data_IF_882183571960
#
_entry.id   IF_882183571960
#
_cell.length_a   1.000
_cell.length_b   1.000
_cell.length_c   1.000
_cell.angle_alpha   90.00
_cell.angle_beta   90.00
_cell.angle_gamma   90.00
#
_symmetry.space_group_name_H-M   'P 1'
#
loop_
_entity.id
_entity.type
_entity.pdbx_description
1 polymer ?
#
# COMPACT_ATOMS: atom_id res chain seq x y z
N UNK A 1 4.68 -0.25 -16.14
CA UNK A 1 4.03 -0.29 -14.81
C UNK A 1 4.57 1.36 -14.10
N UNK A 2 3.77 1.70 -13.05
CA UNK A 2 4.45 2.71 -11.95
C UNK A 2 5.08 2.09 -11.32
N UNK A 3 5.63 3.13 -10.15
CA UNK A 3 6.19 2.72 -9.01
C UNK A 3 5.39 2.10 -8.36
N UNK A 4 4.07 3.11 -7.99
CA UNK A 4 2.62 2.37 -7.13
C UNK A 4 2.03 1.62 -7.53
N UNK A 5 2.26 0.63 -9.01
CA UNK A 5 1.75 -0.12 -9.78
C UNK A 5 2.94 -1.47 -8.73
N UNK A 6 4.09 -1.22 -8.75
CA UNK A 6 4.72 -2.44 -8.49
C UNK A 6 4.82 -2.37 -7.05
N UNK A 7 4.51 -1.49 -6.46
CA UNK A 7 4.01 -1.48 -5.29
C UNK A 7 2.84 -2.16 -4.43
N UNK A 8 2.12 -2.08 -5.66
CA UNK A 8 0.16 -2.88 -5.25
C UNK A 8 0.85 -3.94 -6.07
N UNK A 9 1.64 -4.58 -6.85
CA UNK A 9 2.01 -6.39 -7.34
C UNK A 9 2.34 -6.58 -6.35
N UNK A 10 3.71 -6.33 -6.02
CA UNK A 10 3.97 -6.74 -4.27
C UNK A 10 3.25 -7.55 -3.35
N UNK A 11 2.22 -6.17 -2.95
CA UNK A 11 1.49 -6.17 -1.86
C UNK A 11 0.68 -8.02 -2.39
N UNK A 12 0.03 -8.15 -3.71
CA UNK A 12 -0.96 -9.09 -4.34
C UNK A 12 -0.19 -9.97 -4.52
N UNK A 13 0.74 -10.40 -4.72
CA UNK A 13 1.97 -10.76 -5.18
C UNK A 13 1.91 -12.06 -3.59
N UNK A 14 2.58 -11.13 -2.79
CA UNK A 14 2.57 -11.80 -1.30
C UNK A 14 1.45 -11.99 -0.62
N UNK A 15 -0.33 -11.60 -1.13
CA UNK A 15 -1.15 -12.30 -0.26
C UNK A 15 -1.51 -11.37 0.51
N UNK A 16 -0.93 -9.80 0.99
CA UNK A 16 -0.87 -9.11 1.60
C UNK A 16 -2.32 -8.30 1.34
N UNK A 17 -2.90 -8.05 0.19
CA UNK A 17 -4.32 -7.77 -0.32
C UNK A 17 -5.54 -8.74 0.40
N UNK A 18 -5.24 -9.93 0.85
CA UNK A 18 -6.02 -10.62 1.77
C UNK A 18 -6.19 -10.54 3.14
N UNK A 19 -7.65 -10.87 3.57
CA UNK A 19 -7.75 -10.89 5.01
C UNK A 19 -8.74 -12.31 5.58
N UNK A 20 -8.23 -12.46 6.82
CA UNK A 20 -9.30 -13.80 7.09
C UNK A 20 -9.20 -13.49 9.03
N UNK A 21 -10.09 -13.34 9.57
CA UNK A 21 -10.37 -13.33 10.99
C UNK A 21 -9.01 -13.71 11.50
N UNK A 22 -8.70 -15.17 11.51
CA UNK A 22 -7.77 -16.09 12.08
C UNK A 22 -6.24 -15.48 12.04
N UNK A 23 -6.39 -14.51 11.18
CA UNK A 23 -5.03 -13.62 11.40
C UNK A 23 -4.92 -11.91 11.98
N UNK A 24 -6.00 -12.38 13.06
CA UNK A 24 -5.96 -10.85 13.63
C UNK A 24 -4.49 -10.86 14.85
N UNK A 25 -3.78 -9.46 14.85
CA UNK A 25 -2.84 -9.65 15.49
C UNK A 25 -1.45 -10.60 14.74
N UNK A 26 -1.51 -11.13 14.20
CA UNK A 26 -0.20 -11.92 13.50
C UNK A 26 0.47 -10.99 12.35
N UNK A 27 -0.09 -10.35 11.96
CA UNK A 27 0.78 -9.58 11.04
C UNK A 27 1.51 -8.25 11.57
N UNK A 28 2.68 -8.28 11.97
CA UNK A 28 3.83 -7.36 12.04
C UNK A 28 4.69 -6.89 10.95
N UNK A 29 5.15 -5.47 10.91
CA UNK A 29 5.95 -5.03 10.07
C UNK A 29 7.20 -6.21 9.85
N UNK A 30 7.83 -6.98 10.77
CA UNK A 30 8.77 -7.66 9.76
C UNK A 30 8.27 -9.22 9.38
N UNK A 31 7.08 -9.62 9.68
CA UNK A 31 6.69 -10.62 8.58
C UNK A 31 6.00 -9.81 7.41
N UNK A 32 5.47 -8.56 7.16
CA UNK A 32 5.52 -7.73 6.02
C UNK A 32 6.35 -7.42 4.88
N UNK A 33 7.11 -7.35 5.79
CA UNK A 33 8.31 -6.80 4.98
C UNK A 33 9.50 -8.11 4.61
N UNK A 34 8.86 -9.51 5.00
CA UNK A 34 9.57 -10.30 4.69
C UNK A 34 9.03 -11.32 3.48
N UNK A 35 7.55 -10.97 3.79
CA UNK A 35 6.28 -11.17 2.86
C UNK A 35 6.27 -11.02 1.05
N UNK A 36 6.52 -9.56 1.29
CA UNK A 36 7.58 -8.36 -0.03
C UNK A 36 8.65 -8.77 -0.46
N UNK A 37 9.74 -9.08 0.47
CA UNK A 37 10.76 -9.75 -0.18
C UNK A 37 11.10 -11.03 -1.12
N UNK A 38 10.44 -11.92 -0.30
CA UNK A 38 9.92 -13.13 -0.54
C UNK A 38 9.24 -12.71 -2.05
N UNK A 39 8.04 -11.79 -2.36
CA UNK A 39 7.05 -11.79 -3.84
C UNK A 39 8.52 -11.31 -4.60
N UNK A 40 9.47 -10.50 -4.17
CA UNK A 40 10.01 -9.48 -4.83
C UNK A 40 11.37 -10.38 -5.41
N UNK A 41 11.61 -12.19 -4.91
CA UNK A 41 12.47 -12.68 -5.29
C UNK A 41 12.11 -13.44 -6.48
N UNK A 42 11.10 -13.66 -6.55
CA UNK A 42 10.30 -14.19 -8.08
C UNK A 42 10.66 -13.24 -9.19
N UNK A 43 10.48 -11.89 -8.79
CA UNK A 43 10.03 -11.06 -10.06
C UNK A 43 11.99 -10.64 -10.76
N UNK A 44 12.06 -10.70 -11.86
CA UNK A 44 13.66 -10.40 -12.42
C UNK A 44 13.36 -8.98 -13.20
N UNK A 45 14.35 -8.32 -12.58
CA UNK A 45 15.16 -6.68 -13.36
C UNK A 45 16.26 -7.17 -14.05
N UNK A 46 16.39 -6.87 -15.22
CA UNK A 46 17.83 -6.50 -15.81
C UNK A 46 18.06 -8.21 -15.65
N UNK A 47 17.71 -9.58 -15.85
CA UNK A 47 18.26 -10.83 -15.55
C UNK A 47 18.45 -11.17 -14.10
N UNK A 48 18.10 -10.21 -12.95
CA UNK A 48 18.20 -10.34 -11.54
C UNK A 48 17.16 -10.24 -10.97
N UNK A 49 16.83 -11.02 -9.44
CA UNK A 49 15.94 -10.86 -9.34
C UNK A 49 15.73 -9.42 -8.52
N UNK A 50 14.51 -8.71 -8.49
CA UNK A 50 13.81 -7.92 -7.73
C UNK A 50 14.26 -7.02 -6.34
N UNK A 51 14.56 -8.32 -5.72
CA UNK A 51 15.06 -8.83 -4.29
C UNK A 51 16.76 -8.14 -4.04
N UNK A 52 17.61 -8.22 -5.03
CA UNK A 52 18.63 -7.53 -5.15
C UNK A 52 18.93 -5.99 -5.20
N UNK A 53 17.40 -5.46 -5.31
CA UNK A 53 17.37 -4.04 -5.69
C UNK A 53 16.34 -3.15 -4.55
N UNK A 54 15.28 -3.80 -4.08
CA UNK A 54 14.40 -3.74 -2.90
C UNK A 54 15.06 -4.01 -1.99
N UNK A 55 15.44 -3.21 -0.88
CA UNK A 55 15.69 -2.74 0.38
C UNK A 55 14.07 -2.90 1.43
N UNK A 56 13.94 -3.76 1.88
CA UNK A 56 13.27 -4.20 2.71
C UNK A 56 13.34 -3.28 4.29
N UNK A 57 12.20 -2.24 5.07
CA UNK A 57 12.25 -1.67 6.37
C UNK A 57 13.20 -3.10 7.27
N UNK A 58 13.76 -2.34 8.35
CA UNK A 58 14.23 -3.58 9.08
C UNK A 58 14.36 -2.88 11.15
N UNK A 59 14.59 -3.79 11.81
CA UNK A 59 14.64 -3.26 12.90
C UNK A 59 16.25 -3.56 13.40
N UNK A 60 16.52 -2.53 14.36
CA UNK A 60 18.15 -2.79 14.75
C UNK A 60 18.39 -4.11 14.92
N UNK A 61 19.64 -4.42 15.27
CA UNK A 61 20.68 -5.44 15.02
C UNK A 61 19.89 -7.11 14.43
N UNK A 62 18.79 -6.70 13.26
CA UNK A 62 18.70 -7.75 12.64
C UNK A 62 19.27 -8.21 11.61
N UNK A 63 19.36 -9.57 10.76
CA UNK A 63 20.73 -10.05 9.88
C UNK A 63 19.83 -8.94 8.29
N UNK A 64 18.61 -8.15 8.36
CA UNK A 64 18.31 -7.57 7.48
C UNK A 64 19.00 -6.13 7.18
N UNK A 65 18.98 -5.76 8.61
CA UNK A 65 19.65 -4.75 8.80
C UNK A 65 21.34 -4.78 8.22
N UNK A 66 21.79 -5.72 8.68
CA UNK A 66 23.45 -6.17 7.67
C UNK A 66 22.99 -6.16 6.06
N UNK A 67 22.36 -6.89 5.86
CA UNK A 67 21.48 -7.39 4.45
C UNK A 67 21.43 -6.10 4.00
N UNK A 68 20.58 -4.72 4.36
CA UNK A 68 20.67 -3.40 3.82
C UNK A 68 21.82 -2.84 3.73
N UNK A 69 22.35 -2.99 5.06
CA UNK A 69 23.66 -2.05 4.60
C UNK A 69 24.99 -2.18 3.62
N UNK A 70 25.00 -3.71 3.57
CA UNK A 70 25.61 -4.64 2.41
C UNK A 70 25.10 -3.88 1.33
N UNK A 71 23.90 -4.13 1.03
CA UNK A 71 23.42 -4.52 -0.34
C UNK A 71 23.43 -2.41 -0.99
N UNK A 72 23.08 -1.61 -0.38
CA UNK A 72 23.30 -0.03 -0.40
C UNK A 72 24.72 0.39 -0.57
N UNK A 73 25.81 -0.31 0.07
CA UNK A 73 27.08 -0.29 -0.04
C UNK A 73 28.03 -1.25 -1.85
N UNK A 74 27.48 -1.61 -1.81
CA UNK A 74 27.39 -2.57 -3.14
C UNK A 74 26.80 -1.80 -4.24
N UNK A 75 25.47 -1.05 -3.73
CA UNK A 75 24.97 -0.52 -5.02
C UNK A 75 25.66 0.51 -5.04
N UNK A 76 25.83 1.44 -4.17
CA UNK A 76 26.72 2.94 -4.23
C UNK A 76 27.97 2.85 -5.02
N UNK A 77 28.88 1.20 -5.12
CA UNK A 77 30.06 1.18 -5.57
C UNK A 77 29.67 1.40 -7.08
N UNK A 78 28.74 0.17 -7.64
CA UNK A 78 28.31 -0.27 -8.87
C UNK A 78 27.49 0.99 -9.83
N UNK A 79 27.25 1.97 -8.91
CA UNK A 79 26.47 2.99 -9.51
C UNK A 79 25.04 2.54 -9.98
N UNK A 80 24.51 2.06 -8.95
CA UNK A 80 22.85 1.26 -8.85
C UNK A 80 22.36 1.55 -8.61
N UNK A 81 21.05 1.86 -8.70
CA UNK A 81 19.86 2.39 -7.97
C UNK A 81 19.24 1.48 -7.34
N UNK A 82 18.85 1.47 -5.53
CA UNK A 82 17.63 1.10 -5.08
C UNK A 82 16.53 1.45 -4.75
N UNK A 83 15.62 0.34 -4.96
CA UNK A 83 14.32 0.82 -4.17
C UNK A 83 14.06 0.50 -2.76
N UNK A 84 13.34 1.62 -1.56
CA UNK A 84 13.33 1.60 -0.52
C UNK A 84 12.11 1.41 -0.33
N UNK A 85 12.10 0.41 0.54
CA UNK A 85 10.16 0.34 1.05
C UNK A 85 10.42 0.33 2.35
N UNK A 86 9.50 1.12 3.29
CA UNK A 86 9.47 1.59 4.76
C UNK A 86 7.97 1.91 4.76
N UNK A 87 7.68 2.38 6.15
CA UNK A 87 6.28 2.65 6.55
C UNK A 87 6.84 4.49 6.73
N UNK A 88 6.00 4.92 6.67
CA UNK A 88 5.65 6.36 7.42
C UNK A 88 5.58 6.53 8.75
N UNK A 89 6.82 7.29 9.47
CA UNK A 89 6.57 7.14 10.67
C UNK A 89 5.45 8.31 11.29
N UNK A 90 5.40 7.98 12.47
CA UNK A 90 3.70 8.47 12.90
C UNK A 90 4.03 10.43 12.83
N UNK A 91 2.88 11.04 11.93
CA UNK A 91 2.54 12.29 12.02
C UNK A 91 3.43 13.18 13.28
N UNK A 92 4.41 14.04 13.18
CA UNK A 92 4.59 15.36 14.02
C UNK A 92 4.28 16.48 13.27
N UNK A 93 3.57 17.00 13.73
CA UNK A 93 3.86 19.09 12.84
C UNK A 93 4.82 19.43 13.05
N UNK A 94 5.94 19.19 14.50
CA UNK A 94 6.95 19.93 14.86
C UNK A 94 7.90 20.14 13.96
N UNK A 95 7.70 18.42 14.01
CA UNK A 95 9.39 17.79 12.92
C UNK A 95 9.26 17.59 11.47
N UNK A 96 7.47 17.26 11.27
CA UNK A 96 6.99 16.97 10.09
C UNK A 96 6.81 18.39 9.24
N UNK A 97 6.63 19.58 8.93
CA UNK A 97 6.98 20.61 8.58
C UNK A 97 6.93 20.28 7.11
N UNK A 98 7.12 21.20 5.67
CA UNK A 98 7.09 21.00 4.69
C UNK A 98 8.65 21.29 4.16
N UNK A 99 9.28 21.56 5.10
CA UNK A 99 11.03 22.23 5.35
C UNK A 99 11.47 21.12 5.81
N UNK A 100 10.80 19.62 6.16
CA UNK A 100 12.20 18.65 6.56
C UNK A 100 12.52 18.17 4.91
N UNK A 101 13.83 18.32 5.68
CA UNK A 101 14.98 17.73 4.38
C UNK A 101 15.29 16.55 4.19
N UNK A 102 14.30 14.95 4.91
CA UNK A 102 14.01 14.19 4.83
C UNK A 102 12.43 13.37 4.70
N UNK A 103 12.76 12.45 4.24
CA UNK A 103 11.03 12.05 4.32
C UNK A 103 11.04 10.78 5.47
N UNK A 104 10.25 11.37 6.59
CA UNK A 104 10.05 10.81 7.73
C UNK A 104 9.83 8.86 7.90
N UNK A 105 10.67 8.06 8.14
CA UNK A 105 10.23 6.33 7.91
C UNK A 105 11.03 6.12 9.21
N UNK A 106 9.70 4.74 9.52
CA UNK A 106 10.14 3.78 10.38
C UNK A 106 10.81 2.87 10.17
N UNK A 107 11.41 1.98 11.10
CA UNK A 107 12.14 0.44 10.43
C UNK A 107 13.17 0.90 9.26
N UNK A 108 14.11 1.68 9.75
CA UNK A 108 14.97 2.21 8.70
C UNK A 108 16.47 1.73 8.88
N UNK A 109 16.43 0.79 9.93
CA UNK A 109 17.72 0.30 10.46
C UNK A 109 18.10 -0.24 8.82
N UNK A 110 19.63 0.34 8.52
CA UNK A 110 20.25 0.07 7.34
C UNK A 110 19.71 0.25 6.17
N UNK A 111 18.99 1.65 6.26
CA UNK A 111 18.12 1.84 5.08
C UNK A 111 18.79 3.57 4.77
N UNK A 112 19.11 3.70 3.78
CA UNK A 112 19.39 4.90 2.69
C UNK A 112 18.17 6.38 3.48
N UNK A 113 18.98 7.11 4.29
CA UNK A 113 17.92 8.56 4.41
C UNK A 113 17.34 8.98 3.22
N UNK A 114 16.00 8.74 2.88
CA UNK A 114 15.50 9.59 1.46
C UNK A 114 15.59 11.16 1.77
N UNK A 115 16.12 11.93 1.16
CA UNK A 115 15.78 12.54 1.22
C UNK A 115 15.04 14.03 0.28
N UNK A 116 14.87 14.76 1.34
CA UNK A 116 13.75 15.38 -0.12
C UNK A 116 13.99 17.13 -0.07
N UNK A 117 13.36 17.36 -1.04
CA UNK A 117 13.26 18.93 -0.82
C UNK A 117 12.05 19.80 -1.49
N UNK A 118 11.79 20.66 -1.34
CA UNK A 118 10.46 21.64 -1.26
C UNK A 118 9.92 20.94 -2.99
N UNK A 119 9.84 20.77 -3.75
CA UNK A 119 9.90 20.36 -4.84
C UNK A 119 9.41 18.55 -4.76
N UNK A 120 9.90 18.00 -4.19
CA UNK A 120 9.36 16.42 -3.89
C UNK A 120 8.58 16.62 -2.68
N UNK A 121 8.39 17.63 -1.86
CA UNK A 121 6.81 17.38 -1.04
C UNK A 121 5.58 17.95 -1.92
N UNK A 122 6.10 19.42 -2.69
CA UNK A 122 4.74 19.50 -3.61
C UNK A 122 4.12 18.66 -4.27
N UNK A 123 5.14 17.88 -4.74
CA UNK A 123 4.68 16.91 -5.91
C UNK A 123 4.23 15.33 -4.94
N UNK A 124 5.07 15.20 -3.79
CA UNK A 124 4.29 14.31 -3.20
C UNK A 124 3.05 14.63 -3.03
N UNK A 125 2.78 15.61 -1.91
CA UNK A 125 1.52 16.16 -1.65
C UNK A 125 0.44 16.10 -2.51
N UNK A 126 0.69 16.74 -4.27
CA UNK A 126 -0.17 17.00 -5.08
C UNK A 126 -0.44 15.42 -5.51
N UNK A 127 0.00 14.44 -5.64
CA UNK A 127 0.39 13.09 -6.54
C UNK A 127 -0.09 12.35 -4.90
N UNK A 128 -0.03 11.99 -4.09
CA UNK A 128 -0.84 11.30 -2.96
C UNK A 128 -1.23 12.69 -1.83
N UNK A 129 -2.18 13.09 -2.16
CA UNK A 129 -2.96 13.73 -1.04
C UNK A 129 -3.57 12.68 -0.31
N UNK A 130 -4.76 11.64 -0.45
CA UNK A 130 -5.22 11.29 -0.14
C UNK A 130 -4.49 9.89 1.50
N UNK A 131 -3.47 10.04 0.85
CA UNK A 131 -2.12 9.18 1.40
C UNK A 131 -1.37 10.46 2.69
N UNK A 132 -0.76 11.20 2.43
CA UNK A 132 -0.30 12.53 3.03
C UNK A 132 -1.94 12.79 4.23
N UNK A 133 -2.81 13.18 3.49
CA UNK A 133 -4.15 13.51 4.47
C UNK A 133 -3.93 12.01 5.65
N UNK A 134 -4.17 10.81 5.17
CA UNK A 134 -4.45 10.00 6.15
C UNK A 134 -2.95 9.52 7.26
N UNK A 135 -2.01 9.98 6.80
CA UNK A 135 -0.56 9.98 7.29
C UNK A 135 -0.83 10.77 8.86
N UNK A 136 -1.05 12.56 8.29
CA UNK A 136 -1.05 13.52 8.96
C UNK A 136 -2.37 13.07 10.05
N UNK A 137 -3.37 12.58 9.84
CA UNK A 137 -4.47 11.88 10.74
C UNK A 137 -3.94 10.88 11.85
N UNK A 138 -2.31 10.27 11.52
CA UNK A 138 -2.29 9.60 11.77
C UNK A 138 -2.59 7.65 11.76
N UNK A 139 -2.72 8.11 10.91
CA UNK A 139 -2.73 6.72 9.80
C UNK A 139 -1.62 6.16 9.28
N UNK A 140 -1.48 4.53 9.03
CA UNK A 140 -0.65 4.22 8.27
C UNK A 140 -0.16 4.00 6.74
N UNK A 141 1.12 4.54 6.26
CA UNK A 141 0.84 4.94 5.06
C UNK A 141 2.59 3.94 4.88
N UNK A 142 2.32 3.43 3.78
CA UNK A 142 3.86 2.41 3.14
C UNK A 142 4.40 3.63 2.14
N UNK A 143 5.89 3.26 2.26
CA UNK A 143 6.44 4.15 1.09
C UNK A 143 7.35 3.45 0.16
N UNK A 144 7.17 3.42 -1.32
CA UNK A 144 8.71 3.34 -1.77
C UNK A 144 9.09 4.25 -2.67
N UNK A 145 10.72 4.02 -2.36
CA UNK A 145 11.04 5.72 -3.22
C UNK A 145 12.13 5.01 -3.77
N UNK A 146 12.81 4.96 -4.84
CA UNK A 146 13.84 4.49 -5.96
C UNK A 146 14.26 6.32 -6.37
N UNK A 147 15.78 5.40 -5.97
CA UNK A 147 16.44 6.75 -6.16
C UNK A 147 18.08 6.51 -6.08
N UNK A 148 19.05 7.61 -6.43
CA UNK A 148 20.41 7.37 -6.82
C UNK A 148 21.13 7.53 -5.39
N UNK A 149 22.44 6.92 -5.33
CA UNK A 149 22.59 6.75 -3.66
C UNK A 149 23.69 7.54 -3.72
N UNK A 150 24.11 8.17 -2.29
CA UNK A 150 25.57 8.51 -1.76
C UNK A 150 25.50 8.47 -0.31
N UNK A 151 27.12 8.95 -0.23
CA UNK A 151 27.33 9.00 1.04
C UNK A 151 27.20 10.36 1.95
N UNK A 152 26.95 10.71 3.04
CA UNK A 152 27.35 11.74 3.89
C UNK A 152 28.83 11.84 3.96
N UNK A 153 29.27 12.76 3.71
CA UNK A 153 30.86 13.58 3.89
C UNK A 153 30.93 12.75 5.31
N UNK A 154 32.27 12.19 5.86
CA UNK A 154 32.35 11.91 7.22
C UNK A 154 31.31 11.52 8.09
N UNK A 155 30.67 10.52 7.96
CA UNK A 155 29.70 9.61 8.18
C UNK A 155 29.77 8.57 7.66
N UNK A 156 28.86 6.97 8.25
CA UNK A 156 29.35 5.58 8.11
C UNK A 156 27.62 5.77 7.33
N UNK A 157 26.70 6.94 7.37
CA UNK A 157 25.15 7.03 6.71
C UNK A 157 25.04 7.04 5.25
N UNK A 158 24.44 6.45 4.55
CA UNK A 158 24.11 6.95 3.51
C UNK A 158 22.85 7.80 3.19
N UNK A 159 22.49 7.67 1.46
CA UNK A 159 21.24 8.72 1.30
C UNK A 159 20.61 8.29 0.12
N UNK A 160 19.71 8.12 -0.06
CA UNK A 160 18.66 8.22 -1.81
C UNK A 160 18.21 9.43 -2.01
N UNK A 161 18.44 10.13 -3.03
CA UNK A 161 17.83 11.10 -3.66
C UNK A 161 17.16 10.90 -4.50
N UNK A 162 15.34 10.83 -4.18
CA UNK A 162 14.36 9.99 -4.95
C UNK A 162 14.37 10.60 -6.57
N UNK A 163 14.31 9.67 -7.50
CA UNK A 163 13.75 10.33 -8.86
C UNK A 163 12.35 9.56 -8.92
N UNK A 164 11.78 9.08 -8.00
CA UNK A 164 10.42 9.23 -7.76
C UNK A 164 9.81 8.30 -6.35
N UNK A 165 9.05 8.74 -5.51
CA UNK A 165 7.94 7.92 -4.34
C UNK A 165 6.74 7.73 -4.95
N UNK A 166 6.23 7.09 -4.17
CA UNK A 166 5.49 6.53 -3.89
C UNK A 166 4.71 6.01 -2.55
N UNK A 167 3.15 6.21 -2.44
CA UNK A 167 2.98 6.11 -0.80
C UNK A 167 1.49 5.22 -1.03
N UNK A 168 1.10 4.66 -0.35
CA UNK A 168 -0.26 3.79 0.14
C UNK A 168 -0.99 3.35 1.21
N UNK A 169 -1.56 3.82 1.06
CA UNK A 169 -2.47 3.85 2.52
C UNK A 169 -2.49 2.14 3.02
N UNK A 170 -2.66 2.27 3.90
CA UNK A 170 -3.02 0.69 4.63
C UNK A 170 -3.69 0.78 6.09
N UNK A 171 -4.25 -0.20 6.58
CA UNK A 171 -4.72 -0.44 7.44
C UNK A 171 -4.07 -0.79 8.60
N UNK A 172 -4.12 -1.21 9.37
CA UNK A 172 -3.36 -1.46 11.06
C UNK A 172 -3.34 -3.12 10.81
N UNK A 173 -4.16 -4.23 9.63
CA UNK A 173 -3.58 -5.27 9.51
C UNK A 173 -2.89 -5.23 8.05
N UNK A 174 -2.58 -4.18 7.69
CA UNK A 174 -1.66 -4.18 6.40
C UNK A 174 -2.87 -4.58 4.84
N UNK A 175 -4.11 -3.91 5.41
CA UNK A 175 -4.77 -4.29 3.70
C UNK A 175 -4.58 -3.22 3.38
N UNK A 176 -4.40 -3.06 1.82
CA UNK A 176 -4.04 -1.48 1.00
C UNK A 176 -5.72 -0.76 0.82
N UNK A 177 -5.58 0.56 0.94
CA UNK A 177 -7.03 1.64 0.94
C UNK A 177 -6.70 2.46 -0.18
N UNK A 178 -7.25 2.88 -1.43
CA UNK A 178 -7.20 3.58 -2.00
C UNK A 178 -8.32 5.10 -1.64
N UNK A 179 -8.75 5.30 -0.54
CA UNK A 179 -9.04 6.34 0.03
C UNK A 179 -9.86 6.36 1.67
N UNK A 180 -9.86 7.51 2.32
CA UNK A 180 -10.32 7.32 3.70
C UNK A 180 -11.57 6.31 3.83
N UNK A 181 -12.99 6.42 2.77
CA UNK A 181 -14.08 5.63 2.79
C UNK A 181 -13.39 3.78 2.75
N UNK A 182 -12.90 3.81 2.05
CA UNK A 182 -12.15 1.77 2.03
C UNK A 182 -11.48 2.12 3.38
N UNK A 183 -10.67 2.57 4.16
CA UNK A 183 -10.20 2.55 5.63
C UNK A 183 -11.35 2.60 6.09
N UNK A 184 -12.48 2.93 6.26
CA UNK A 184 -13.85 2.93 7.12
C UNK A 184 -14.70 1.59 6.91
N UNK A 185 -14.67 1.30 5.72
CA UNK A 185 -15.26 -0.21 5.18
C UNK A 185 -14.16 -1.29 5.49
N UNK A 186 -12.97 -1.19 5.29
CA UNK A 186 -11.97 -2.02 6.24
C UNK A 186 -12.37 -2.49 7.89
N UNK A 187 -12.38 -1.11 8.32
CA UNK A 187 -12.98 -1.55 10.14
C UNK A 187 -14.15 -2.24 10.35
N UNK A 188 -15.14 -2.11 8.94
CA UNK A 188 -16.62 -2.40 9.25
C UNK A 188 -16.41 -3.93 9.00
N UNK A 189 -15.53 -4.27 8.11
CA UNK A 189 -15.64 -6.12 7.70
C UNK A 189 -14.68 -6.20 8.93
N UNK A 190 -13.49 -5.82 9.53
CA UNK A 190 -12.74 -6.44 10.04
C UNK A 190 -13.79 -6.86 11.71
N UNK A 191 -14.84 -5.40 12.04
CA UNK A 191 -15.68 -5.79 13.28
C UNK A 191 -16.55 -6.49 13.02
N UNK A 192 -16.37 -7.15 11.71
CA UNK A 192 -17.50 -8.23 11.21
C UNK A 192 -16.78 -9.78 11.47
N UNK A 193 -15.89 -9.10 11.51
CA UNK A 193 -14.82 -10.80 11.59
C UNK A 193 -15.09 -11.49 10.24
N UNK A 194 -15.21 -10.66 9.09
CA UNK A 194 -14.93 -11.23 7.30
C UNK A 194 -14.25 -11.70 6.98
N UNK A 195 -14.15 -12.99 6.17
CA UNK A 195 -12.59 -12.99 5.19
C UNK A 195 -12.87 -12.34 3.67
N UNK A 196 -12.21 -11.94 3.60
CA UNK A 196 -12.15 -11.01 2.23
C UNK A 196 -10.78 -10.66 1.71
N UNK A 197 -10.86 -10.26 0.09
CA UNK A 197 -9.86 -9.99 -0.82
C UNK A 197 -10.04 -8.58 -1.30
N UNK A 198 -9.05 -7.73 -1.09
CA UNK A 198 -8.93 -6.58 -1.57
C UNK A 198 -8.24 -6.22 -2.88
N UNK A 199 -9.66 -5.95 -4.32
CA UNK A 199 -8.58 -6.37 -5.16
C UNK A 199 -7.55 -5.11 -5.92
N UNK A 200 -6.09 -5.36 -6.61
CA UNK A 200 -5.27 -4.22 -6.83
C UNK A 200 -5.24 -3.62 -8.21
N UNK A 201 -5.04 -2.42 -8.58
CA UNK A 201 -4.89 -2.15 -9.86
C UNK A 201 -3.67 -1.56 -10.45
N UNK A 202 -2.82 -2.83 -10.46
CA UNK A 202 -1.55 -2.38 -10.86
C UNK A 202 -1.00 -2.59 -12.09
N UNK A 203 -1.51 -3.17 -13.16
CA UNK A 203 -1.67 -3.10 -14.59
C UNK A 203 -2.71 -2.87 -15.42
N UNK A 204 -4.03 -2.55 -14.86
CA UNK A 204 -5.57 -2.84 -15.30
C UNK A 204 -5.72 -2.24 -16.60
N UNK A 205 -5.89 -1.83 -17.39
CA UNK A 205 -6.71 -1.05 -18.25
C UNK A 205 -8.12 -0.14 -17.71
N UNK A 206 -8.04 0.98 -18.38
CA UNK A 206 -9.01 2.05 -17.43
C UNK A 206 -10.19 1.46 -17.43
N UNK A 207 -10.78 0.25 -18.01
CA UNK A 207 -11.77 -0.43 -18.54
C UNK A 207 -12.18 -1.40 -17.81
N UNK A 208 -11.45 -2.25 -16.93
CA UNK A 208 -11.90 -3.28 -16.25
C UNK A 208 -12.49 -2.70 -14.51
N UNK A 209 -13.97 -3.29 -14.76
CA UNK A 209 -14.58 -3.11 -13.54
C UNK A 209 -14.08 -4.22 -12.19
N UNK A 210 -13.03 -3.26 -11.21
CA UNK A 210 -12.68 -4.19 -10.15
C UNK A 210 -13.48 -3.38 -8.69
N UNK A 211 -14.21 -4.53 -8.26
CA UNK A 211 -14.77 -4.53 -6.98
C UNK A 211 -13.40 -3.77 -5.88
N UNK A 212 -13.89 -3.04 -5.07
CA UNK A 212 -13.39 -2.11 -4.17
C UNK A 212 -12.54 -3.37 -2.90
N UNK A 213 -13.94 -4.26 -2.87
CA UNK A 213 -13.16 -5.29 -1.85
C UNK A 213 -14.38 -6.79 -2.15
N UNK A 214 -14.10 -7.87 -2.13
CA UNK A 214 -14.86 -9.13 -2.25
C UNK A 214 -14.84 -9.89 -1.35
N UNK A 215 -15.67 -10.59 -0.55
CA UNK A 215 -16.18 -11.65 0.35
C UNK A 215 -15.74 -12.37 0.14
N UNK A 216 -15.25 -13.82 0.49
CA UNK A 216 -14.97 -15.21 0.56
C UNK A 216 -15.23 -16.31 1.53
N UNK A 217 -16.46 -15.33 2.29
CA UNK A 217 -16.88 -16.30 3.52
C UNK A 217 -18.51 -16.36 3.29
N UNK A 218 -19.05 -16.17 2.54
CA UNK A 218 -20.36 -16.26 1.81
C UNK A 218 -20.64 -17.97 1.60
N UNK A 219 -19.96 -18.63 1.63
CA UNK A 219 -20.16 -19.79 0.92
C UNK A 219 -20.48 -19.55 -0.87
N UNK A 220 -20.61 -21.13 -1.54
CA UNK A 220 -20.26 -21.10 -3.05
C UNK A 220 -18.83 -21.39 -3.35
N UNK A 221 -19.09 -21.13 -4.59
CA UNK A 221 -17.56 -21.17 -5.99
C UNK A 221 -17.58 -19.50 -6.16
N UNK A 222 -18.67 -18.35 -5.08
CA UNK A 222 -18.41 -16.82 -6.28
C UNK A 222 -17.88 -16.21 -4.70
N UNK A 223 -17.43 -14.89 -5.34
CA UNK A 223 -16.61 -13.99 -4.56
C UNK A 223 -17.92 -12.99 -4.23
N UNK A 224 -18.24 -12.23 -3.32
CA UNK A 224 -19.19 -11.03 -2.89
C UNK A 224 -18.70 -9.71 -3.06
N UNK A 225 -18.91 -8.64 -4.00
CA UNK A 225 -18.10 -7.94 -4.56
C UNK A 225 -18.48 -6.82 -3.60
N UNK A 226 -17.98 -6.03 -2.93
CA UNK A 226 -18.56 -4.22 -2.15
C UNK A 226 -17.96 -3.62 -2.50
N UNK A 227 -18.44 -2.66 -3.12
CA UNK A 227 -18.21 -1.37 -3.89
C UNK A 227 -18.36 -0.04 -3.21
N UNK A 228 -16.51 0.81 -2.64
CA UNK A 228 -17.19 2.08 -1.98
C UNK A 228 -17.64 3.37 -3.11
N UNK A 229 -18.55 3.97 -3.05
CA UNK A 229 -19.16 5.08 -3.54
C UNK A 229 -18.47 6.34 -2.78
N UNK A 230 -17.36 6.78 -3.20
CA UNK A 230 -16.93 7.78 -2.29
C UNK A 230 -16.45 9.10 -2.57
N UNK A 231 -16.64 9.20 -3.76
CA UNK A 231 -16.97 10.94 -4.56
C UNK A 231 -18.45 11.67 -5.34
N UNK A 232 -18.36 13.05 -5.25
CA UNK A 232 -19.81 12.97 -5.65
C UNK A 232 -19.47 14.53 -6.56
N UNK A 233 -18.55 13.93 -7.86
CA UNK A 233 -18.10 14.39 -8.81
C UNK A 233 -19.28 13.96 -9.96
N UNK A 234 -19.65 14.96 -10.74
CA UNK A 234 -20.58 14.32 -12.08
C UNK A 234 -20.39 13.32 -12.44
N UNK A 235 -18.99 13.03 -13.11
CA UNK A 235 -18.62 12.14 -13.80
C UNK A 235 -18.25 10.66 -12.66
N UNK A 236 -18.71 10.84 -11.63
CA UNK A 236 -18.36 10.20 -10.58
C UNK A 236 -20.31 9.07 -10.58
N UNK A 237 -21.10 10.21 -10.44
CA UNK A 237 -22.47 9.54 -10.29
C UNK A 237 -22.10 8.75 -11.98
N UNK A 238 -21.94 9.40 -13.02
CA UNK A 238 -22.18 8.38 -14.56
C UNK A 238 -21.28 6.91 -14.35
N UNK A 239 -20.40 7.05 -13.31
CA UNK A 239 -19.89 5.79 -13.82
C UNK A 239 -20.15 5.07 -12.16
N UNK A 240 -21.02 5.39 -11.54
CA UNK A 240 -21.72 4.69 -10.34
C UNK A 240 -22.79 3.55 -11.05
N UNK A 241 -23.56 4.72 -11.86
CA UNK A 241 -24.84 3.75 -12.41
C UNK A 241 -24.26 2.54 -13.55
N UNK A 242 -22.72 2.59 -14.13
CA UNK A 242 -22.24 1.84 -14.71
C UNK A 242 -22.01 0.41 -14.23
N UNK A 243 -21.33 0.98 -13.19
CA UNK A 243 -20.83 -0.03 -11.92
C UNK A 243 -22.00 -0.80 -11.31
N UNK A 244 -23.16 -0.22 -11.05
CA UNK A 244 -24.22 -0.78 -10.32
C UNK A 244 -24.93 -1.81 -11.43
N UNK A 245 -24.65 -0.90 -13.28
CA UNK A 245 -25.58 -1.99 -14.04
C UNK A 245 -24.65 -3.30 -14.43
N UNK A 246 -23.42 -3.05 -14.20
CA UNK A 246 -22.40 -4.18 -13.89
C UNK A 246 -22.31 -5.42 -13.19
N UNK A 247 -22.51 -5.00 -12.19
CA UNK A 247 -22.70 -5.70 -11.32
C UNK A 247 -24.01 -6.30 -10.90
N UNK A 248 -25.36 -5.76 -11.08
CA UNK A 248 -26.56 -5.83 -11.51
C UNK A 248 -26.62 -7.33 -12.82
N UNK A 249 -25.85 -6.58 -13.51
CA UNK A 249 -25.93 -8.48 -14.73
C UNK A 249 -24.95 -9.14 -14.33
N UNK A 250 -23.70 -9.14 -13.67
CA UNK A 250 -22.95 -10.19 -13.48
C UNK A 250 -23.57 -10.52 -11.88
N UNK A 251 -23.90 -10.25 -11.35
CA UNK A 251 -23.95 -11.06 -9.67
C UNK A 251 -25.22 -11.00 -9.21
N UNK A 252 -26.40 -10.40 -9.79
CA UNK A 252 -27.49 -10.48 -9.97
C UNK A 252 -27.90 -9.12 -8.56
N UNK A 253 -29.35 -8.94 -8.17
CA UNK A 253 -29.31 -7.29 -7.80
C UNK A 253 -28.78 -7.60 -6.05
N UNK A 254 -28.95 -8.84 -5.29
CA UNK A 254 -28.39 -9.62 -4.35
C UNK A 254 -27.30 -9.61 -4.14
N UNK A 255 -26.78 -9.74 -5.23
CA UNK A 255 -25.19 -10.49 -5.57
C UNK A 255 -23.90 -10.03 -5.10
N UNK A 256 -24.39 -8.89 -4.89
CA UNK A 256 -23.06 -7.74 -4.50
C UNK A 256 -23.69 -7.07 -3.71
N UNK A 257 -22.71 -5.59 -2.91
CA UNK A 257 -23.38 -4.68 -2.38
C UNK A 257 -22.47 -3.22 -2.05
N UNK A 258 -23.00 -2.33 -2.08
CA UNK A 258 -22.39 -0.89 -1.91
C UNK A 258 -22.51 0.23 -0.47
N UNK A 259 -21.99 1.25 -0.70
CA UNK A 259 -21.64 2.07 0.39
C UNK A 259 -21.35 3.20 -0.14
N UNK A 260 -22.21 4.66 -0.21
CA UNK A 260 -22.48 5.74 -0.39
C UNK A 260 -21.95 6.74 -0.04
N UNK A 261 -20.63 6.65 0.15
CA UNK A 261 -19.93 7.76 1.25
C UNK A 261 -19.46 8.77 1.07
N UNK A 262 -19.95 9.73 2.10
CA UNK A 262 -20.15 9.70 3.81
C UNK A 262 -21.04 9.69 3.57
N UNK A 263 -22.38 9.89 2.68
CA UNK A 263 -23.76 9.19 2.97
C UNK A 263 -24.50 8.17 3.14
N UNK A 264 -25.51 7.81 3.45
CA UNK A 264 -26.50 6.33 3.80
C UNK A 264 -25.51 5.41 4.76
N UNK A 265 -25.99 4.41 5.46
CA UNK A 265 -25.48 3.45 6.28
C UNK A 265 -24.82 2.62 5.49
N UNK A 266 -23.75 2.20 6.40
CA UNK A 266 -22.93 0.81 5.79
C UNK A 266 -23.96 -0.33 5.22
N UNK A 267 -23.23 -1.02 4.17
CA UNK A 267 -24.41 -2.03 3.57
C UNK A 267 -24.58 -3.57 4.71
N UNK A 268 -25.82 -3.49 5.12
CA UNK A 268 -26.15 -5.41 5.40
C UNK A 268 -24.88 -5.89 4.68
N UNK A 269 -24.31 -6.74 5.19
CA UNK A 269 -23.32 -8.21 4.79
C UNK A 269 -23.84 -9.42 4.98
N UNK A 270 -23.61 -10.04 3.93
CA UNK A 270 -24.72 -11.45 3.89
C UNK A 270 -23.90 -12.46 4.67
N UNK A 271 -24.83 -13.59 5.09
CA UNK A 271 -24.33 -14.27 6.04
C UNK A 271 -23.40 -15.32 5.91
N UNK A 272 -22.60 -15.41 6.75
CA UNK A 272 -21.23 -16.29 6.51
C UNK A 272 -22.13 -17.82 6.10
N UNK A 273 -21.24 -18.14 4.94
CA UNK A 273 -21.55 -19.71 4.54
C UNK A 273 -20.77 -20.61 5.80
N UNK A 274 -21.53 -21.61 5.75
CA UNK A 274 -21.26 -22.64 6.54
C UNK A 274 -19.45 -23.46 6.38
N UNK A 275 -18.81 -23.66 7.12
CA UNK A 275 -17.90 -24.05 6.53
C UNK A 275 -17.53 -25.74 6.77
#
# INVERSE_FOLDING_TARGET
MSLLGLLQFLWDDSGLNRWYPKMAGKRNPGKVFNLITHSAEKIKVASHPLSMHLLAGAYPSTPQETKNIKMTSEALMNKERLICLNVLSKYNPERHSNASKRLPIKFFSGVPVVLMNTENWASLEKRFSSEIANWRSGGNVICMAIGDLGKFKGKDTYYLKPLQIALMNVDENWIPADSSYELTMLNYLHKHERSFIKPLRYDASNNDVFPDFCLTDIGGHELFPIEVFGMDTASYLARKAIKESYYNERYGKDGWASWVAPAGPLPHLPDKGCS
#
